data_IF_781231634540
#
_entry.id   IF_781231634540
#
_cell.length_a   1.000
_cell.length_b   1.000
_cell.length_c   1.000
_cell.angle_alpha   90.00
_cell.angle_beta   90.00
_cell.angle_gamma   90.00
#
_symmetry.space_group_name_H-M   'P 1'
#
loop_
_entity.id
_entity.type
_entity.pdbx_description
1 polymer ?
#
# COMPACT_ATOMS: atom_id res chain seq x y z
N UNK A 1 -27.24 9.34 -7.98
CA UNK A 1 -25.79 8.56 -7.36
C UNK A 1 -25.84 7.26 -6.91
N UNK A 2 -26.59 6.36 -7.62
CA UNK A 2 -27.23 5.34 -7.79
C UNK A 2 -26.80 4.03 -7.52
N UNK A 3 -25.45 4.13 -8.64
CA UNK A 3 -25.08 2.66 -9.64
C UNK A 3 -24.22 2.22 -9.30
N UNK A 4 -23.68 2.31 -8.24
CA UNK A 4 -22.11 1.39 -7.99
C UNK A 4 -22.74 0.34 -6.84
N UNK A 5 -24.05 0.08 -6.49
CA UNK A 5 -24.04 -1.02 -5.08
C UNK A 5 -24.19 -2.24 -5.54
N UNK A 6 -24.87 -2.34 -6.77
CA UNK A 6 -24.97 -3.86 -7.54
C UNK A 6 -23.59 -4.57 -7.68
N UNK A 7 -22.91 -3.94 -8.03
CA UNK A 7 -21.39 -4.38 -9.10
C UNK A 7 -20.35 -4.78 -7.89
N UNK A 8 -20.70 -4.68 -7.08
CA UNK A 8 -19.50 -4.44 -5.64
C UNK A 8 -20.13 -5.95 -5.01
N UNK A 9 -21.12 -6.48 -5.15
CA UNK A 9 -21.86 -7.66 -4.77
C UNK A 9 -21.66 -8.63 -5.31
N UNK A 10 -21.97 -8.66 -6.67
CA UNK A 10 -21.71 -9.56 -7.92
C UNK A 10 -19.87 -9.70 -7.80
N UNK A 11 -18.95 -8.88 -7.76
CA UNK A 11 -17.92 -8.76 -7.62
C UNK A 11 -16.96 -9.65 -6.88
N UNK A 12 -17.60 -9.34 -5.25
CA UNK A 12 -17.02 -10.42 -4.37
C UNK A 12 -17.37 -11.28 -4.40
N UNK A 13 -19.10 -11.82 -4.84
CA UNK A 13 -19.19 -12.87 -5.17
C UNK A 13 -18.29 -14.30 -5.81
N UNK A 14 -18.02 -13.43 -7.13
CA UNK A 14 -16.93 -14.26 -8.27
C UNK A 14 -15.69 -14.37 -7.33
N UNK A 15 -15.29 -13.13 -6.85
CA UNK A 15 -13.97 -13.44 -6.00
C UNK A 15 -13.75 -14.33 -5.00
N UNK A 16 -15.19 -14.51 -4.26
CA UNK A 16 -15.14 -15.20 -3.41
C UNK A 16 -14.79 -17.09 -3.85
N UNK A 17 -15.72 -17.02 -4.84
CA UNK A 17 -15.87 -18.36 -5.74
C UNK A 17 -14.54 -18.50 -6.33
N UNK A 18 -13.84 -17.65 -6.89
CA UNK A 18 -12.35 -17.86 -7.22
C UNK A 18 -11.23 -17.98 -6.46
N UNK A 19 -11.10 -17.84 -5.21
CA UNK A 19 -10.17 -18.03 -4.16
C UNK A 19 -10.69 -19.24 -3.45
N UNK A 20 -11.75 -20.03 -3.98
CA UNK A 20 -12.09 -21.44 -3.60
C UNK A 20 -12.44 -22.42 -4.47
N UNK A 21 -10.89 -22.37 -5.67
CA UNK A 21 -11.36 -23.20 -6.72
C UNK A 21 -12.24 -22.97 -7.70
N UNK A 22 -12.74 -22.16 -7.19
CA UNK A 22 -13.74 -21.38 -8.58
C UNK A 22 -15.27 -22.42 -8.62
N UNK A 23 -15.41 -22.47 -6.84
CA UNK A 23 -16.36 -23.41 -6.34
C UNK A 23 -17.86 -22.61 -6.89
N UNK A 24 -19.35 -23.09 -6.91
CA UNK A 24 -20.83 -22.82 -7.12
C UNK A 24 -21.19 -22.42 -5.60
N UNK A 25 -21.46 -21.49 -5.62
CA UNK A 25 -22.41 -20.56 -4.77
C UNK A 25 -22.86 -21.24 -3.92
N UNK A 26 -23.87 -22.07 -4.73
CA UNK A 26 -24.95 -22.99 -4.45
C UNK A 26 -24.68 -24.69 -3.81
N UNK A 27 -23.64 -25.19 -4.57
CA UNK A 27 -22.83 -26.86 -4.54
C UNK A 27 -21.66 -26.84 -4.03
N UNK A 28 -21.59 -27.05 -3.12
CA UNK A 28 -19.74 -27.22 -2.64
C UNK A 28 -19.07 -28.16 -2.91
N UNK A 29 -19.56 -29.10 -3.85
CA UNK A 29 -19.17 -29.81 -4.64
C UNK A 29 -18.71 -29.54 -6.27
N UNK A 30 -19.19 -28.74 -6.80
CA UNK A 30 -18.97 -28.43 -8.16
C UNK A 30 -18.31 -26.96 -7.97
N UNK A 31 -17.32 -26.83 -9.15
CA UNK A 31 -16.68 -25.83 -9.63
C UNK A 31 -16.94 -25.69 -10.77
N UNK A 32 -17.76 -24.62 -10.68
CA UNK A 32 -17.86 -23.64 -11.89
C UNK A 32 -17.46 -22.88 -12.81
N UNK A 33 -16.37 -22.72 -12.29
CA UNK A 33 -14.78 -21.76 -13.02
C UNK A 33 -14.22 -22.56 -12.39
N UNK A 34 -12.58 -21.95 -13.31
CA UNK A 34 -11.19 -22.30 -12.92
C UNK A 34 -10.97 -21.62 -12.32
N UNK A 35 -10.65 -21.34 -10.84
CA UNK A 35 -10.29 -20.50 -9.66
C UNK A 35 -8.59 -21.14 -9.13
N UNK A 36 -8.52 -20.70 -8.12
CA UNK A 36 -7.14 -20.98 -7.10
C UNK A 36 -7.42 -20.96 -5.56
N UNK A 37 -6.51 -21.29 -5.01
CA UNK A 37 -6.57 -21.43 -4.04
C UNK A 37 -5.64 -20.58 -2.95
N UNK A 38 -6.44 -19.34 -3.27
CA UNK A 38 -6.25 -18.20 -2.43
C UNK A 38 -6.37 -17.52 -0.72
N UNK A 39 -6.54 -18.68 -0.19
CA UNK A 39 -7.37 -18.34 1.35
C UNK A 39 -5.95 -17.95 2.29
N UNK A 40 -6.59 -16.93 3.28
CA UNK A 40 -6.14 -16.30 4.47
C UNK A 40 -5.96 -17.28 5.42
N UNK A 41 -4.93 -17.32 5.81
CA UNK A 41 -4.88 -18.70 7.53
C UNK A 41 -5.47 -18.23 8.34
N UNK A 42 -6.19 -18.96 9.02
CA UNK A 42 -6.56 -17.92 10.71
C UNK A 42 -5.57 -18.08 11.40
N UNK A 43 -4.71 -18.31 11.50
CA UNK A 43 -3.61 -17.88 12.43
C UNK A 43 -3.00 -16.34 11.84
N UNK A 44 -2.81 -16.21 10.57
CA UNK A 44 -2.34 -15.15 10.15
C UNK A 44 -3.41 -13.97 10.12
N UNK A 45 -4.90 -14.68 9.95
CA UNK A 45 -6.11 -13.48 9.92
C UNK A 45 -5.90 -12.93 11.04
N UNK A 46 -6.24 -14.35 13.00
CA UNK A 46 -5.56 -13.49 14.33
C UNK A 46 -4.47 -12.65 14.21
N UNK A 47 -3.02 -12.62 13.54
CA UNK A 47 -1.84 -11.92 13.74
C UNK A 47 -2.51 -10.35 13.05
N UNK A 48 -3.24 -10.11 11.66
CA UNK A 48 -3.30 -9.07 11.13
C UNK A 48 -4.28 -8.14 11.83
N UNK A 49 -5.54 -9.26 12.68
CA UNK A 49 -6.82 -8.35 13.82
C UNK A 49 -5.97 -7.48 14.26
N UNK A 50 -4.64 -7.67 15.49
CA UNK A 50 -4.29 -7.24 16.62
C UNK A 50 -3.32 -6.14 15.54
N UNK A 51 -2.65 -5.90 14.35
CA UNK A 51 -1.95 -5.11 13.90
C UNK A 51 -2.85 -4.29 13.28
N UNK A 52 -4.27 -4.22 12.93
CA UNK A 52 -4.99 -3.17 12.13
C UNK A 52 -5.71 -3.15 13.33
N UNK A 53 -5.85 -3.00 14.91
CA UNK A 53 -5.95 -1.95 16.17
C UNK A 53 -5.35 -0.50 15.91
N UNK A 54 -3.80 -1.17 15.97
CA UNK A 54 -2.79 -0.07 15.77
C UNK A 54 -2.43 0.78 14.44
N UNK A 55 -2.68 0.30 13.44
CA UNK A 55 -2.33 0.49 11.99
C UNK A 55 -2.90 2.28 11.83
N UNK A 56 -3.51 2.77 12.77
CA UNK A 56 -3.84 4.28 11.99
C UNK A 56 -2.60 5.09 13.34
N UNK A 57 -2.47 4.62 14.02
CA UNK A 57 -1.23 4.84 15.07
C UNK A 57 0.48 4.90 14.37
N UNK A 58 0.35 3.55 13.63
CA UNK A 58 1.55 3.49 12.67
C UNK A 58 1.57 4.67 11.71
N UNK A 59 0.88 4.59 10.81
CA UNK A 59 0.21 5.67 9.73
C UNK A 59 0.82 7.14 10.16
N UNK A 60 0.14 7.79 11.61
CA UNK A 60 0.72 9.29 12.06
C UNK A 60 2.28 9.20 12.27
N UNK A 61 2.81 7.92 13.13
CA UNK A 61 4.15 8.00 13.38
C UNK A 61 5.41 7.68 12.13
N UNK A 62 4.23 7.18 11.55
CA UNK A 62 5.21 7.51 9.33
C UNK A 62 5.03 8.71 9.12
N UNK A 63 3.90 9.76 9.10
CA UNK A 63 3.96 10.89 9.16
C UNK A 63 4.88 11.72 9.60
N UNK A 64 4.90 11.50 11.25
CA UNK A 64 6.39 12.27 11.73
C UNK A 64 7.58 12.11 11.20
N UNK A 65 7.68 10.96 10.87
CA UNK A 65 9.24 10.48 10.14
C UNK A 65 9.65 10.90 9.27
N UNK A 66 8.59 10.62 7.83
CA UNK A 66 8.67 11.53 6.58
C UNK A 66 8.55 12.61 6.68
N UNK A 67 8.45 13.80 7.72
CA UNK A 67 7.95 14.93 7.70
C UNK A 67 9.97 15.45 8.45
N UNK A 68 10.40 14.67 9.52
CA UNK A 68 11.63 14.79 9.82
C UNK A 68 12.38 14.54 8.63
N UNK A 69 12.49 13.98 7.83
CA UNK A 69 13.38 13.47 6.28
C UNK A 69 13.19 14.65 5.66
N UNK A 70 11.71 15.46 5.58
CA UNK A 70 11.11 16.14 4.54
C UNK A 70 12.02 17.84 4.90
N UNK A 71 11.86 18.09 6.53
CA UNK A 71 12.77 19.45 6.95
C UNK A 71 14.18 19.75 6.01
N UNK A 72 15.10 18.71 6.52
CA UNK A 72 16.48 19.09 5.78
C UNK A 72 17.04 18.91 4.34
N UNK A 73 16.01 17.86 3.72
CA UNK A 73 16.30 17.85 2.39
C UNK A 73 15.29 19.12 1.69
N UNK A 74 14.64 19.71 2.04
CA UNK A 74 13.81 20.76 1.13
C UNK A 74 15.00 21.82 1.63
N UNK A 75 15.82 21.95 2.48
CA UNK A 75 16.63 23.03 2.86
C UNK A 75 17.93 23.09 2.21
N UNK A 76 18.57 21.65 1.83
CA UNK A 76 19.54 21.63 1.02
C UNK A 76 19.08 21.81 -0.43
N UNK A 77 17.75 21.58 -1.04
CA UNK A 77 17.94 22.07 -2.02
C UNK A 77 17.67 23.43 -2.69
N UNK A 78 17.64 24.31 -1.63
CA UNK A 78 17.70 25.84 -2.05
C UNK A 78 18.91 26.58 -2.46
N UNK A 79 20.07 25.94 -2.14
CA UNK A 79 21.39 26.42 -2.50
C UNK A 79 22.09 25.75 -4.28
N UNK A 80 20.57 25.25 -4.48
CA UNK A 80 21.14 24.97 -6.13
C UNK A 80 22.00 24.05 -6.85
N UNK A 81 22.56 23.50 -5.06
CA UNK A 81 23.77 22.65 -5.47
C UNK A 81 23.51 21.16 -5.17
N UNK A 82 22.32 20.37 -5.07
CA UNK A 82 21.63 19.89 -5.02
C UNK A 82 20.26 19.14 -5.48
N UNK A 83 20.45 18.31 -6.31
CA UNK A 83 18.92 17.62 -6.92
C UNK A 83 18.21 16.85 -6.24
N UNK A 84 18.18 16.97 -5.01
CA UNK A 84 17.50 15.87 -3.87
C UNK A 84 15.88 16.46 -3.65
N UNK A 85 15.13 16.20 -4.70
CA UNK A 85 13.48 16.14 -4.87
C UNK A 85 13.13 15.16 -3.78
N UNK A 86 12.69 15.96 -2.82
CA UNK A 86 11.80 15.45 -1.58
C UNK A 86 10.22 14.71 -2.55
N UNK A 87 9.92 13.07 -2.16
CA UNK A 87 8.66 12.89 -2.51
C UNK A 87 7.48 13.61 -2.65
N UNK A 88 7.12 13.98 -4.05
CA UNK A 88 6.72 14.85 -4.20
C UNK A 88 4.87 14.13 -3.65
N UNK A 89 4.58 14.63 -2.24
CA UNK A 89 3.21 13.84 -2.01
C UNK A 89 1.96 14.79 -2.60
N UNK A 90 1.47 13.84 -4.39
CA UNK A 90 0.82 14.91 -4.92
C UNK A 90 -0.63 15.09 -3.90
N UNK A 91 -0.95 16.33 -2.95
CA UNK A 91 -1.82 16.43 -2.38
C UNK A 91 -3.26 16.70 -3.18
N UNK A 92 -4.00 14.99 -3.47
CA UNK A 92 -5.32 14.71 -4.01
C UNK A 92 -6.34 15.18 -3.14
N UNK A 93 -6.65 16.29 -2.21
CA UNK A 93 -7.83 16.45 -1.44
C UNK A 93 -7.58 15.95 -0.37
N UNK A 94 -8.05 14.82 0.69
CA UNK A 94 -7.93 13.94 1.75
C UNK A 94 -7.40 12.87 1.85
N UNK A 95 -6.45 12.75 0.58
CA UNK A 95 -5.32 11.61 0.58
C UNK A 95 -4.57 11.90 1.59
N UNK A 96 -3.84 10.61 2.39
CA UNK A 96 -3.21 10.47 3.27
C UNK A 96 -2.23 9.38 2.96
N UNK A 97 -0.57 9.84 2.30
CA UNK A 97 0.13 8.50 2.02
C UNK A 97 0.45 7.63 3.47
N UNK A 98 0.49 6.31 2.99
CA UNK A 98 0.58 5.51 4.32
C UNK A 98 2.39 5.09 4.47
N UNK A 99 2.87 6.05 3.39
CA UNK A 99 4.46 5.70 3.45
C UNK A 99 4.63 4.68 3.66
N UNK A 100 4.24 3.35 2.78
CA UNK A 100 5.37 2.78 2.91
C UNK A 100 7.05 2.32 2.54
N UNK A 101 7.09 3.32 1.14
CA UNK A 101 8.27 3.37 0.99
C UNK A 101 8.38 5.18 1.33
N UNK A 102 9.90 5.48 1.48
CA UNK A 102 10.42 6.64 1.15
C UNK A 102 11.36 6.77 0.41
N UNK A 103 10.69 7.41 -1.23
CA UNK A 103 11.87 7.11 -1.80
C UNK A 103 11.96 8.74 -2.43
N UNK A 104 13.43 9.29 -2.56
CA UNK A 104 14.21 10.42 -3.27
C UNK A 104 13.83 10.29 -5.04
N UNK A 105 14.49 11.15 -5.69
CA UNK A 105 14.65 11.57 -6.78
C UNK A 105 16.10 12.04 -6.20
N UNK A 106 17.59 11.20 -7.03
CA UNK A 106 18.53 11.69 -7.48
C UNK A 106 19.25 12.18 -8.52
N UNK A 107 19.88 13.26 -9.41
CA UNK A 107 20.03 13.29 -10.30
C UNK A 107 21.50 12.08 -11.18
N UNK A 108 22.39 11.91 -9.77
CA UNK A 108 23.27 11.00 -10.55
C UNK A 108 23.49 9.87 -9.22
N UNK A 109 22.71 8.56 -9.49
CA UNK A 109 22.93 7.15 -8.48
C UNK A 109 24.18 6.94 -8.06
N UNK A 110 25.29 7.15 -8.87
CA UNK A 110 26.09 6.50 -9.06
C UNK A 110 27.36 7.29 -7.56
N UNK A 111 26.94 8.83 -7.55
CA UNK A 111 27.28 9.37 -6.53
C UNK A 111 27.32 8.88 -5.48
N UNK A 112 26.91 8.14 -4.58
CA UNK A 112 26.29 7.11 -3.55
C UNK A 112 27.08 5.85 -3.58
N UNK A 113 27.38 5.47 -4.28
CA UNK A 113 27.96 4.37 -3.54
C UNK A 113 29.45 4.11 -3.43
N UNK A 114 30.30 5.59 -3.24
CA UNK A 114 31.57 5.35 -3.54
C UNK A 114 32.04 5.58 -2.21
N UNK A 115 31.43 5.44 -0.99
CA UNK A 115 31.71 5.30 0.34
C UNK A 115 31.77 4.04 1.09
N UNK A 116 32.79 3.76 1.48
CA UNK A 116 33.34 2.02 1.88
C UNK A 116 33.64 1.09 0.99
N UNK A 117 34.75 1.27 0.51
CA UNK A 117 35.94 0.27 0.19
C UNK A 117 37.29 0.46 1.26
#
# INVERSE_FOLDING_TARGET
MEARSSTTTETASVLRSLRLHGRDEKNRFDNSRIGMNGRLDTLQAAVLLRKLGILADEIKARQYVASRYARPLKRHNLDGTLPWCHPAVVPRGDVVSAWAEYTVLQANLNALGSRHA
#
